data_IF_039896216628
#
_entry.id   IF_039896216628
#
_cell.length_a   1.000
_cell.length_b   1.000
_cell.length_c   1.000
_cell.angle_alpha   90.00
_cell.angle_beta   90.00
_cell.angle_gamma   90.00
#
_symmetry.space_group_name_H-M   'P 1'
#
loop_
_entity.id
_entity.type
_entity.pdbx_description
1 polymer ?
#
# COMPACT_ATOMS: atom_id res chain seq x y z
N UNK A 1 12.98 13.53 9.05
CA UNK A 1 13.06 12.84 8.20
C UNK A 1 11.33 13.07 7.34
N UNK A 2 10.72 13.39 7.40
CA UNK A 2 8.96 14.49 6.89
C UNK A 2 9.57 15.00 5.49
N UNK A 3 10.48 16.26 5.87
CA UNK A 3 10.82 17.19 4.84
C UNK A 3 11.36 16.45 3.07
N UNK A 4 12.09 14.93 3.80
CA UNK A 4 13.33 14.72 2.55
C UNK A 4 11.48 13.98 1.29
N UNK A 5 10.91 13.31 2.00
CA UNK A 5 9.69 12.68 1.20
C UNK A 5 8.59 14.01 0.34
N UNK A 6 8.15 15.07 1.04
CA UNK A 6 7.30 15.72 0.55
C UNK A 6 8.68 16.61 -0.96
N UNK A 7 9.85 16.34 -1.32
CA UNK A 7 10.54 16.74 -2.09
C UNK A 7 10.61 15.64 -3.43
N UNK A 8 10.14 14.32 -3.15
CA UNK A 8 10.05 13.38 -3.95
C UNK A 8 8.88 13.64 -5.39
N UNK A 9 9.03 13.07 -6.16
CA UNK A 9 8.43 13.11 -7.65
C UNK A 9 7.53 12.27 -7.38
N UNK A 10 6.16 12.56 -7.73
CA UNK A 10 5.00 11.88 -8.08
C UNK A 10 4.70 12.04 -9.28
N UNK A 11 4.37 10.83 -10.11
CA UNK A 11 3.78 10.52 -11.55
C UNK A 11 2.05 11.24 -11.66
N UNK A 12 2.31 12.15 -12.50
CA UNK A 12 0.96 13.04 -12.21
C UNK A 12 -0.11 12.61 -14.03
N UNK A 13 -0.87 11.93 -13.67
CA UNK A 13 -1.99 11.20 -14.49
C UNK A 13 -3.14 11.47 -14.92
N UNK A 14 -3.77 11.16 -15.59
CA UNK A 14 -5.00 11.40 -16.56
C UNK A 14 -6.12 10.67 -15.76
N UNK A 15 -7.62 10.76 -16.40
CA UNK A 15 -8.52 10.30 -15.43
C UNK A 15 -8.34 8.41 -15.97
N UNK A 16 -7.55 8.04 -16.99
CA UNK A 16 -7.33 6.88 -17.47
C UNK A 16 -6.33 6.32 -16.94
N UNK A 17 -5.33 7.27 -15.86
CA UNK A 17 -4.15 6.66 -15.02
C UNK A 17 -2.80 6.74 -16.21
N UNK A 18 -3.02 7.51 -17.09
CA UNK A 18 -2.05 7.81 -18.11
C UNK A 18 -1.01 9.05 -17.82
N UNK A 19 0.61 8.29 -17.50
CA UNK A 19 1.21 9.92 -17.72
C UNK A 19 1.08 11.17 -17.89
N UNK A 20 1.14 12.02 -17.39
CA UNK A 20 0.51 13.25 -18.19
C UNK A 20 2.39 14.32 -17.91
N UNK A 21 2.63 14.14 -16.60
CA UNK A 21 3.57 14.98 -16.21
C UNK A 21 4.43 14.57 -14.46
N UNK A 22 4.94 14.90 -14.16
CA UNK A 22 5.34 15.08 -12.53
C UNK A 22 5.67 16.15 -11.94
N UNK A 23 5.50 16.15 -10.51
CA UNK A 23 5.43 17.05 -9.55
C UNK A 23 5.99 16.78 -8.52
N UNK A 24 6.18 17.63 -7.35
CA UNK A 24 6.34 16.79 -5.93
C UNK A 24 5.68 16.54 -4.99
N UNK A 25 5.68 15.42 -4.14
CA UNK A 25 4.27 15.29 -3.00
C UNK A 25 3.84 16.49 -2.46
N UNK A 26 4.95 17.32 -1.84
CA UNK A 26 4.10 18.60 -1.34
C UNK A 26 3.57 19.63 -2.56
N UNK A 27 4.06 19.28 -3.44
CA UNK A 27 2.91 20.41 -4.63
C UNK A 27 1.74 20.07 -5.06
N UNK A 28 1.62 18.44 -5.34
CA UNK A 28 0.52 17.46 -5.68
C UNK A 28 -0.61 17.45 -5.13
N UNK A 29 0.26 17.64 -3.31
CA UNK A 29 -1.20 17.68 -2.14
C UNK A 29 -1.65 18.89 -1.59
N UNK A 30 -1.28 20.13 -2.59
CA UNK A 30 -1.53 21.30 -2.15
C UNK A 30 -3.10 21.56 -3.25
N UNK A 31 -4.09 22.61 -2.15
CA UNK A 31 -5.05 22.42 -3.09
C UNK A 31 -5.08 23.47 -4.22
N UNK A 32 -5.78 22.99 -5.21
CA UNK A 32 -7.20 21.96 -5.52
C UNK A 32 -6.51 20.45 -5.23
N UNK A 33 -5.42 20.22 -5.16
CA UNK A 33 -4.78 18.75 -5.26
C UNK A 33 -4.92 18.43 -6.94
N UNK A 34 -3.57 17.30 -7.31
CA UNK A 34 -3.38 17.16 -8.70
C UNK A 34 -3.59 15.70 -8.69
N UNK A 35 -4.25 15.18 -9.28
CA UNK A 35 -4.19 13.81 -9.81
C UNK A 35 -2.84 13.08 -10.25
N UNK A 36 -2.32 11.98 -9.14
CA UNK A 36 -1.02 11.41 -9.17
C UNK A 36 -1.49 9.75 -9.30
N UNK A 37 0.03 9.15 -9.86
CA UNK A 37 -0.04 7.61 -9.50
C UNK A 37 -0.04 7.42 -8.41
N UNK A 38 -0.55 7.00 -7.28
CA UNK A 38 -0.38 6.53 -6.17
C UNK A 38 -0.93 4.46 -5.86
N UNK A 39 -0.26 3.60 -5.37
CA UNK A 39 -0.42 2.63 -4.18
C UNK A 39 -1.05 2.62 -3.19
N UNK A 40 -2.02 1.33 -2.85
CA UNK A 40 -2.05 0.86 -1.53
C UNK A 40 -1.88 -0.38 -1.18
N UNK A 41 -1.11 -0.97 -0.46
CA UNK A 41 -0.61 -2.18 -0.09
C UNK A 41 -1.56 -2.73 0.87
N UNK A 42 -2.17 -3.62 0.66
CA UNK A 42 -3.12 -4.43 1.98
C UNK A 42 -2.32 -5.97 2.02
N UNK A 43 -1.65 -6.20 3.46
CA UNK A 43 -1.21 -7.61 3.70
C UNK A 43 -2.39 -8.45 3.99
N UNK A 44 -2.28 -9.27 3.61
CA UNK A 44 -3.21 -10.30 4.31
C UNK A 44 -2.53 -11.91 5.03
N UNK A 45 -3.09 -12.44 6.22
CA UNK A 45 -2.87 -13.35 7.03
C UNK A 45 -3.58 -14.45 6.41
N UNK A 46 -2.59 -16.22 6.64
CA UNK A 46 -3.55 -17.41 6.33
C UNK A 46 -5.01 -17.23 7.07
N UNK A 47 -5.37 -16.47 8.00
CA UNK A 47 -6.62 -16.69 8.59
C UNK A 47 -7.57 -15.67 7.58
N UNK A 48 -7.29 -14.96 6.49
CA UNK A 48 -8.06 -13.84 5.88
C UNK A 48 -7.99 -12.53 6.49
N UNK A 49 -7.50 -11.88 7.43
CA UNK A 49 -7.66 -11.03 8.35
C UNK A 49 -6.21 -10.13 7.57
N UNK A 50 -6.90 -8.91 7.86
CA UNK A 50 -5.89 -7.57 6.90
C UNK A 50 -5.42 -6.86 7.83
N UNK A 51 -3.78 -6.68 8.12
CA UNK A 51 -2.91 -6.02 8.46
C UNK A 51 -3.29 -4.75 8.03
N UNK A 52 -3.68 -3.58 9.29
CA UNK A 52 -3.93 -2.44 9.38
C UNK A 52 -2.80 -1.93 10.23
N UNK A 53 -1.99 -0.16 9.75
CA UNK A 53 -1.63 0.83 10.17
C UNK A 53 -2.27 2.01 10.90
N UNK A 54 -1.93 2.34 12.28
CA UNK A 54 -2.42 3.55 12.56
C UNK A 54 -1.12 4.60 11.93
N UNK A 55 -1.33 5.39 11.30
CA UNK A 55 -0.48 6.72 10.88
C UNK A 55 -0.12 7.41 12.18
N UNK A 56 1.26 7.45 12.34
CA UNK A 56 2.00 8.32 12.78
C UNK A 56 1.46 9.51 12.87
N UNK A 57 1.81 10.45 14.28
CA UNK A 57 1.25 11.40 14.49
C UNK A 57 1.73 12.68 13.63
N UNK A 58 3.14 12.51 13.53
CA UNK A 58 4.15 13.66 12.46
C UNK A 58 3.56 13.63 11.35
N UNK A 59 2.96 12.48 10.86
CA UNK A 59 2.41 12.69 9.34
C UNK A 59 1.69 13.92 9.10
N UNK A 60 2.12 14.25 7.96
CA UNK A 60 1.81 15.56 7.35
C UNK A 60 0.11 15.91 6.41
N UNK A 61 -0.55 14.65 6.68
CA UNK A 61 -1.46 13.86 6.18
C UNK A 61 -2.49 13.12 6.59
N UNK A 62 -3.40 13.11 7.44
CA UNK A 62 -4.58 12.16 8.25
C UNK A 62 -3.65 11.65 9.43
N UNK A 63 -3.04 12.23 10.21
CA UNK A 63 -2.01 12.07 11.03
C UNK A 63 -3.30 11.32 12.01
N UNK A 64 -2.60 9.55 13.09
CA UNK A 64 -3.45 8.84 14.07
C UNK A 64 -4.59 8.50 13.72
N UNK A 65 -4.97 8.24 11.97
CA UNK A 65 -5.87 7.52 11.37
C UNK A 65 -5.75 6.35 11.16
N UNK A 66 -6.63 5.16 11.25
CA UNK A 66 -6.21 3.68 10.33
C UNK A 66 -6.25 3.69 9.26
N UNK A 67 -5.28 3.47 8.79
CA UNK A 67 -5.05 2.74 7.22
C UNK A 67 -4.92 1.31 6.63
N UNK A 68 -4.64 0.83 5.68
CA UNK A 68 -4.24 0.04 5.05
C UNK A 68 -2.99 -0.45 5.27
N UNK A 69 -1.98 -1.83 5.05
CA UNK A 69 -0.79 -1.83 5.62
C UNK A 69 0.42 -0.69 5.44
N UNK A 70 0.06 -0.04 4.13
CA UNK A 70 1.23 0.39 3.77
C UNK A 70 0.53 1.56 2.41
N UNK A 71 1.06 2.60 2.59
CA UNK A 71 0.72 3.56 0.90
C UNK A 71 1.74 4.15 0.45
N UNK A 72 1.77 4.46 -0.44
CA UNK A 72 3.24 5.40 -1.47
C UNK A 72 2.81 5.60 -2.72
N UNK A 73 3.81 6.47 -3.17
CA UNK A 73 3.56 6.82 -4.04
C UNK A 73 4.82 6.88 -5.12
N UNK A 74 4.70 5.83 -6.02
CA UNK A 74 5.88 5.45 -7.02
C UNK A 74 6.75 6.91 -7.57
N UNK A 75 7.88 6.72 -8.35
CA UNK A 75 8.27 7.53 -8.91
C UNK A 75 8.19 7.60 -10.20
N UNK A 76 8.15 8.59 -11.36
CA UNK A 76 8.05 8.57 -12.63
C UNK A 76 8.23 7.46 -13.23
N UNK A 77 7.26 6.67 -13.98
CA UNK A 77 8.16 5.31 -14.30
C UNK A 77 8.20 4.50 -13.29
N UNK A 78 8.35 4.80 -11.93
CA UNK A 78 8.78 3.11 -11.55
C UNK A 78 7.82 2.13 -11.35
N UNK A 79 8.72 0.68 -11.34
CA UNK A 79 7.64 -0.11 -10.93
C UNK A 79 6.44 -0.71 -9.85
N UNK A 80 5.33 -0.85 -9.48
CA UNK A 80 4.43 -0.40 -8.32
C UNK A 80 5.37 -1.23 -7.15
N UNK A 81 5.34 -2.77 -7.76
CA UNK A 81 5.82 -3.78 -6.56
C UNK A 81 7.21 -3.64 -6.38
N UNK A 82 7.94 -2.57 -6.92
CA UNK A 82 9.60 -2.66 -6.57
C UNK A 82 9.00 -1.26 -5.17
N UNK A 83 8.40 -0.38 -5.48
CA UNK A 83 7.82 0.95 -4.98
C UNK A 83 6.95 0.43 -3.66
N UNK A 84 6.08 -0.65 -4.04
CA UNK A 84 5.71 -0.80 -2.59
C UNK A 84 6.40 -1.75 -1.77
N UNK A 85 7.25 -2.49 -2.11
CA UNK A 85 8.01 -3.02 -1.30
C UNK A 85 9.06 -2.73 -0.37
N UNK A 86 9.95 -1.58 -1.40
CA UNK A 86 10.40 -0.45 -0.76
C UNK A 86 10.06 0.20 0.57
N UNK A 87 8.89 0.39 0.41
CA UNK A 87 8.05 1.28 1.25
C UNK A 87 7.29 0.32 2.10
N UNK A 88 7.20 -0.84 2.28
CA UNK A 88 6.54 -2.06 3.11
C UNK A 88 8.22 -2.40 4.25
N UNK A 89 9.20 -2.16 3.40
CA UNK A 89 10.66 -2.48 4.13
C UNK A 89 10.89 -0.82 5.01
N UNK A 90 10.86 0.42 4.43
CA UNK A 90 10.70 1.28 5.28
C UNK A 90 9.88 1.50 6.35
N UNK A 91 8.61 1.33 6.57
CA UNK A 91 7.36 1.58 7.06
C UNK A 91 7.70 0.50 8.57
N UNK A 92 7.77 -0.64 8.04
CA UNK A 92 7.20 -2.11 8.52
C UNK A 92 8.58 -2.91 9.12
N UNK A 93 9.62 -2.50 8.51
CA UNK A 93 11.08 -3.43 8.13
C UNK A 93 10.52 -4.70 7.88
N UNK A 94 9.52 -4.64 6.82
CA UNK A 94 9.07 -5.99 6.37
C UNK A 94 10.43 -6.75 4.86
N UNK A 95 10.16 -7.67 5.51
CA UNK A 95 10.90 -8.31 4.10
C UNK A 95 9.96 -8.46 2.31
N UNK A 96 10.34 -8.62 1.26
CA UNK A 96 10.05 -8.87 0.34
C UNK A 96 8.94 -9.31 0.03
N UNK A 97 7.29 -9.18 -0.53
CA UNK A 97 6.54 -10.17 -0.62
C UNK A 97 6.04 -9.75 -2.25
N UNK A 98 5.10 -11.05 -2.52
CA UNK A 98 4.75 -11.19 -3.82
C UNK A 98 3.77 -10.04 -3.68
N UNK A 99 3.30 -9.11 -4.70
CA UNK A 99 2.20 -8.11 -4.98
C UNK A 99 1.39 -8.89 -5.95
N UNK A 100 0.14 -8.78 -5.89
CA UNK A 100 -0.48 -8.50 -7.02
C UNK A 100 -1.50 -7.19 -6.90
N UNK A 101 -1.69 -6.80 -8.15
CA UNK A 101 -2.35 -5.55 -8.25
C UNK A 101 -3.77 -6.27 -8.47
N UNK A 102 -5.09 -6.14 -7.51
CA UNK A 102 -6.46 -6.44 -7.54
C UNK A 102 -7.43 -5.41 -7.72
N UNK A 103 -6.75 -3.81 -8.02
CA UNK A 103 -7.58 -2.98 -8.89
C UNK A 103 -7.34 -1.34 -8.39
N UNK A 104 -8.01 -1.11 -9.36
CA UNK A 104 -7.21 0.66 -9.38
C UNK A 104 -8.64 1.18 -8.06
N UNK A 105 -8.37 2.31 -7.51
CA UNK A 105 -9.44 3.00 -6.52
C UNK A 105 -9.22 4.51 -6.98
N UNK A 106 -9.76 5.60 -7.32
CA UNK A 106 -9.46 7.04 -7.86
C UNK A 106 -10.53 7.54 -6.59
N UNK A 107 -9.56 8.16 -6.04
CA UNK A 107 -10.20 9.32 -4.80
C UNK A 107 -10.18 10.40 -4.63
N UNK A 108 -10.47 11.55 -4.05
CA UNK A 108 -10.68 12.51 -3.52
C UNK A 108 -10.51 12.75 -2.07
N UNK A 109 -9.58 13.45 -1.49
CA UNK A 109 -9.32 13.71 -0.03
C UNK A 109 -9.03 14.56 0.73
N UNK A 110 -9.62 15.72 1.38
CA UNK A 110 -9.10 16.93 1.59
C UNK A 110 -9.00 16.10 3.50
N UNK A 111 -7.99 16.66 3.65
CA UNK A 111 -7.34 16.67 5.15
C UNK A 111 -7.90 18.22 5.87
N UNK A 112 -9.10 17.96 6.84
CA UNK A 112 -9.57 19.14 7.78
C UNK A 112 -8.85 19.49 8.86
N UNK A 113 -7.65 18.72 8.93
CA UNK A 113 -6.99 19.62 10.29
C UNK A 113 -5.16 19.96 9.26
N UNK A 114 -5.05 19.66 8.23
CA UNK A 114 -3.68 20.37 7.51
C UNK A 114 -4.23 21.20 6.21
N UNK A 115 -5.34 21.06 5.60
CA UNK A 115 -5.97 21.13 4.58
C UNK A 115 -4.78 21.18 3.08
N UNK A 116 -4.69 20.01 3.46
CA UNK A 116 -3.72 18.91 2.21
C UNK A 116 -5.05 18.30 1.61
N UNK A 117 -4.51 17.93 0.53
CA UNK A 117 -5.30 16.70 -0.52
C UNK A 117 -4.69 15.20 -1.06
N UNK A 118 -5.62 14.55 -0.92
CA UNK A 118 -5.51 13.34 -1.55
C UNK A 118 -6.24 12.97 -2.71
N UNK A 119 -5.68 13.01 -3.91
CA UNK A 119 -5.96 13.31 -5.77
C UNK A 119 -5.37 11.74 -5.89
N UNK A 120 -6.37 11.08 -5.48
CA UNK A 120 -5.37 9.83 -5.85
C UNK A 120 -6.03 8.59 -7.12
N UNK A 121 -4.76 8.08 -8.05
CA UNK A 121 -5.13 7.00 -9.01
C UNK A 121 -4.85 6.20 -8.15
N UNK A 122 -5.18 5.60 -7.27
CA UNK A 122 -4.70 4.66 -6.17
C UNK A 122 -4.73 2.90 -6.88
N UNK A 123 -3.05 2.41 -6.91
CA UNK A 123 -3.65 0.93 -7.62
C UNK A 123 -3.63 -0.07 -5.97
N UNK A 124 -4.64 -0.61 -5.66
CA UNK A 124 -4.50 -1.77 -4.49
C UNK A 124 -3.61 -3.24 -5.07
N UNK A 125 -2.59 -3.14 -4.05
CA UNK A 125 -1.78 -4.15 -4.31
C UNK A 125 -1.88 -5.26 -2.82
N UNK A 126 -2.50 -6.32 -2.90
CA UNK A 126 -2.13 -7.45 -2.02
C UNK A 126 -1.17 -8.65 -1.90
N UNK A 127 -0.67 -8.65 -0.91
CA UNK A 127 0.33 -9.38 -0.48
C UNK A 127 -0.13 -10.40 0.31
N UNK A 128 0.08 -11.57 0.15
CA UNK A 128 -0.20 -12.95 1.56
C UNK A 128 1.18 -12.82 2.41
N UNK A 129 1.08 -12.72 3.65
CA UNK A 129 2.23 -13.23 4.66
C UNK A 129 1.93 -14.28 5.62
N UNK A 130 2.69 -15.08 6.36
CA UNK A 130 2.42 -15.88 7.16
C UNK A 130 1.87 -15.44 8.34
N UNK A 131 1.65 -14.08 8.55
CA UNK A 131 1.15 -13.04 9.97
C UNK A 131 1.98 -12.93 11.13
N UNK A 132 2.95 -14.12 11.09
CA UNK A 132 4.38 -14.02 12.52
C UNK A 132 5.81 -13.40 12.06
N UNK A 133 5.70 -12.82 10.29
CA UNK A 133 6.67 -12.22 10.39
C UNK A 133 7.24 -10.81 11.70
N UNK A 134 8.35 -11.08 11.92
CA UNK A 134 8.93 -9.72 12.65
C UNK A 134 8.75 -8.39 12.17
N UNK A 135 7.70 -7.77 12.47
CA UNK A 135 7.70 -6.22 11.81
C UNK A 135 8.28 -5.35 12.87
N UNK A 136 8.82 -4.47 12.13
CA UNK A 136 10.06 -3.50 12.94
C UNK A 136 9.77 -1.94 12.56
N UNK A 137 8.13 -1.24 12.82
CA UNK A 137 7.53 -0.46 12.12
C UNK A 137 8.31 0.66 13.10
N UNK A 138 8.70 1.61 11.75
CA UNK A 138 9.25 3.06 11.97
C UNK A 138 7.92 3.92 12.97
N UNK A 139 8.48 4.20 13.96
CA UNK A 139 7.79 5.28 14.84
C UNK A 139 7.59 6.60 14.60
N UNK A 140 8.51 6.79 13.44
CA UNK A 140 7.39 8.43 12.62
C UNK A 140 6.38 7.65 11.47
N UNK A 141 6.30 6.85 10.97
CA UNK A 141 5.48 6.29 10.17
C UNK A 141 4.47 5.82 10.60
N UNK A 142 4.39 4.58 11.61
CA UNK A 142 3.49 3.70 11.99
C UNK A 142 3.31 3.82 13.80
N UNK A 143 2.31 4.32 14.18
CA UNK A 143 2.39 4.26 15.56
C UNK A 143 1.88 3.00 16.47
N UNK A 144 0.49 2.09 15.71
CA UNK A 144 0.45 0.77 16.36
C UNK A 144 -0.26 0.03 14.98
N UNK A 145 -0.02 -1.51 15.05
CA UNK A 145 -0.15 -2.45 13.87
C UNK A 145 -1.50 -3.26 14.42
N UNK A 146 -2.58 -3.54 13.90
CA UNK A 146 -3.88 -4.35 13.57
C UNK A 146 -3.57 -5.35 13.30
N UNK A 147 -4.58 -6.75 13.31
CA UNK A 147 -4.79 -7.92 12.53
C UNK A 147 -5.97 -8.01 12.53
N UNK A 148 -7.08 -7.28 11.46
CA UNK A 148 -8.05 -6.94 11.60
C UNK A 148 -8.78 -7.95 10.59
N UNK A 149 -10.14 -8.64 10.84
CA UNK A 149 -11.03 -9.08 9.64
C UNK A 149 -11.66 -8.40 8.84
N UNK A 150 -11.43 -8.27 7.44
CA UNK A 150 -11.94 -7.25 7.06
C UNK A 150 -13.61 -7.29 6.73
N UNK A 151 -14.48 -8.22 6.57
CA UNK A 151 -15.59 -8.12 6.47
C UNK A 151 -16.21 -7.00 8.03
N UNK A 152 -15.43 -6.66 8.93
CA UNK A 152 -16.16 -6.10 9.89
C UNK A 152 -15.77 -4.54 9.78
N UNK A 153 -14.68 -3.97 9.06
CA UNK A 153 -14.25 -2.71 8.49
C UNK A 153 -15.11 -1.60 8.17
N UNK A 154 -16.07 -2.37 6.90
CA UNK A 154 -16.99 -1.00 6.43
C UNK A 154 -18.17 -1.13 7.32
N UNK A 155 -18.08 -1.61 8.62
CA UNK A 155 -19.62 -0.78 9.68
C UNK A 155 -18.31 -0.51 10.57
N UNK A 156 -17.41 -0.67 10.96
CA UNK A 156 -16.44 0.38 11.72
C UNK A 156 -16.19 1.42 11.16
N UNK A 157 -15.52 1.70 9.83
CA UNK A 157 -15.62 2.82 9.39
C UNK A 157 -17.42 3.91 9.29
N UNK A 158 -18.15 3.18 9.05
CA UNK A 158 -19.37 3.92 9.13
C UNK A 158 -19.81 4.48 10.71
N UNK A 159 -19.39 3.97 11.45
CA UNK A 159 -19.72 4.09 12.77
C UNK A 159 -19.06 5.10 13.26
N UNK A 160 -17.33 5.13 13.41
CA UNK A 160 -16.54 6.49 13.66
C UNK A 160 -15.68 6.39 12.06
N UNK A 161 -16.04 7.21 11.52
CA UNK A 161 -15.12 7.76 10.64
C UNK A 161 -13.89 8.69 10.12
N UNK A 162 -13.69 9.67 11.37
CA UNK A 162 -13.06 10.21 11.58
C UNK A 162 -11.62 9.28 12.53
N UNK A 163 -12.01 8.26 12.35
CA UNK A 163 -10.60 7.11 13.10
C UNK A 163 -9.86 6.34 12.10
N UNK A 164 -10.48 6.35 10.83
CA UNK A 164 -9.70 5.94 9.45
C UNK A 164 -9.57 6.59 8.14
N UNK A 165 -8.64 6.41 7.67
CA UNK A 165 -7.96 7.23 6.75
C UNK A 165 -9.61 7.49 5.48
N UNK A 166 -9.49 8.27 4.97
CA UNK A 166 -10.97 8.35 4.19
C UNK A 166 -10.79 7.14 2.68
N UNK A 167 -9.68 6.59 2.25
CA UNK A 167 -9.43 6.01 1.33
C UNK A 167 -9.65 4.23 2.10
N UNK A 168 -9.50 3.89 2.80
CA UNK A 168 -9.59 2.53 3.46
C UNK A 168 -10.75 1.81 3.36
N UNK A 169 -11.72 2.57 3.33
CA UNK A 169 -13.38 1.41 2.73
C UNK A 169 -13.39 1.38 1.53
N UNK A 170 -12.44 2.37 0.36
CA UNK A 170 -12.67 1.86 -1.11
C UNK A 170 -11.57 0.82 -1.60
N UNK A 171 -10.34 0.81 -0.56
CA UNK A 171 -9.11 -0.08 -0.69
C UNK A 171 -9.96 -1.70 -0.09
N UNK A 172 -10.52 -1.49 0.83
CA UNK A 172 -10.54 -2.81 1.37
C UNK A 172 -12.46 -3.69 0.63
N UNK A 173 -13.01 -2.71 -0.32
CA UNK A 173 -13.45 -2.71 -1.20
C UNK A 173 -13.03 -3.35 -2.38
N UNK A 174 -11.99 -3.05 -3.06
CA UNK A 174 -11.22 -3.86 -3.71
C UNK A 174 -10.66 -5.53 -3.61
N UNK A 175 -9.87 -5.38 -2.12
CA UNK A 175 -10.28 -6.57 -1.51
C UNK A 175 -11.53 -7.74 -1.58
N UNK A 176 -12.38 -7.12 -1.24
CA UNK A 176 -13.50 -8.06 -0.83
C UNK A 176 -14.00 -8.57 -2.83
N UNK A 177 -14.08 -7.58 -3.36
CA UNK A 177 -14.41 -8.04 -4.67
C UNK A 177 -13.22 -9.01 -5.54
N UNK A 178 -12.03 -8.96 -5.12
CA UNK A 178 -11.40 -9.92 -5.60
C UNK A 178 -11.34 -11.08 -5.02
N UNK A 179 -11.78 -11.28 -3.67
CA UNK A 179 -12.00 -11.85 -2.90
C UNK A 179 -12.91 -12.64 -3.69
N UNK A 180 -14.36 -12.22 -3.81
CA UNK A 180 -15.88 -12.74 -4.87
C UNK A 180 -15.33 -13.07 -6.01
N UNK A 181 -14.48 -12.92 -6.49
CA UNK A 181 -13.90 -13.31 -8.01
C UNK A 181 -13.48 -14.54 -8.05
N UNK A 182 -12.72 -15.09 -7.16
CA UNK A 182 -12.41 -16.60 -7.14
C UNK A 182 -10.87 -16.21 -7.81
N UNK A 183 -10.39 -15.17 -7.81
CA UNK A 183 -9.16 -15.46 -8.82
C UNK A 183 -7.63 -15.56 -7.65
N UNK A 184 -8.55 -15.85 -6.07
CA UNK A 184 -7.39 -16.45 -5.11
C UNK A 184 -6.35 -17.22 -5.08
N UNK A 185 -6.34 -18.29 -6.58
CA UNK A 185 -6.12 -18.99 -6.66
C UNK A 185 -4.63 -19.35 -8.04
N UNK A 186 -4.59 -17.98 -7.88
CA UNK A 186 -3.11 -17.19 -9.29
C UNK A 186 -2.29 -16.94 -8.73
N UNK A 187 -2.25 -16.15 -7.38
CA UNK A 187 -1.01 -16.05 -6.88
C UNK A 187 0.38 -16.64 -6.59
N UNK A 188 1.26 -16.98 -6.96
CA UNK A 188 2.07 -17.69 -7.58
C UNK A 188 2.69 -18.22 -5.78
N UNK A 189 3.26 -19.27 -6.25
CA UNK A 189 3.90 -20.09 -5.07
C UNK A 189 5.60 -19.86 -5.57
N UNK A 190 6.33 -19.74 -4.37
CA UNK A 190 7.61 -19.43 -4.01
C UNK A 190 8.07 -20.47 -5.51
N UNK A 191 9.30 -20.02 -6.41
CA UNK A 191 10.26 -20.70 -7.05
C UNK A 191 11.05 -21.70 -6.53
N UNK A 192 10.70 -22.87 -6.05
CA UNK A 192 11.91 -23.49 -5.75
C UNK A 192 13.04 -23.60 -6.50
N UNK A 193 13.93 -22.81 -6.04
CA UNK A 193 15.42 -23.21 -6.41
C UNK A 193 15.97 -24.28 -6.15
N UNK A 194 15.43 -25.35 -6.61
CA UNK A 194 16.14 -26.99 -6.76
C UNK A 194 17.26 -26.49 -8.40
N UNK A 195 18.56 -25.91 -7.61
CA UNK A 195 20.09 -26.29 -8.98
C UNK A 195 20.50 -27.23 -8.16
N UNK A 196 20.17 -28.63 -8.68
CA UNK A 196 20.85 -30.37 -8.69
C UNK A 196 22.01 -29.79 -9.42
N UNK A 197 23.02 -29.23 -9.05
CA UNK A 197 24.46 -29.74 -9.81
C UNK A 197 25.17 -30.87 -9.90
N UNK A 198 24.50 -32.41 -10.72
CA UNK A 198 24.99 -33.25 -10.89
C UNK A 198 26.50 -33.28 -10.78
N UNK A 199 27.93 -33.19 -10.19
CA UNK A 199 29.50 -33.83 -10.61
C UNK A 199 28.60 -35.02 -11.68
N UNK A 200 29.66 -35.38 -12.78
CA UNK A 200 30.16 -36.56 -13.12
C UNK A 200 31.26 -36.21 -13.54
N UNK A 201 31.93 -37.28 -12.50
CA UNK A 201 33.29 -36.94 -12.44
C UNK A 201 33.80 -38.93 -13.75
N UNK A 202 33.87 -38.85 -14.44
CA UNK A 202 34.46 -40.21 -15.30
C UNK A 202 35.28 -40.03 -16.19
N UNK A 203 36.57 -40.85 -15.54
CA UNK A 203 37.74 -41.08 -15.54
C UNK A 203 37.82 -41.93 -16.73
N UNK A 204 39.05 -41.75 -17.59
CA UNK A 204 39.96 -42.58 -18.18
C UNK A 204 41.03 -41.55 -18.95
#
# INVERSE_FOLDING_TARGET
MTDSRERHLVELVDDAGLPIGSETVEVAHQRPGQLHRAFSVVLMDPDGRVLLQRRAAVKTRFPMRWANTCCGHPAPGEELAISANRRLKEELGATPVALAEIGVYVYYAEDPATGRVEWEYDHVLLGRVSGDEPLLPDPDEVAELDWVDPEVLPRAIRAEPTLYSPWLAGVINQVAAFQRSGAVGAAAAPADADGDAAERSGGR
#
